data_IF_983421775572
#
_entry.id   IF_983421775572
#
_cell.length_a   1.000
_cell.length_b   1.000
_cell.length_c   1.000
_cell.angle_alpha   90.00
_cell.angle_beta   90.00
_cell.angle_gamma   90.00
#
_symmetry.space_group_name_H-M   'P 1'
#
loop_
_entity.id
_entity.type
_entity.pdbx_description
1 polymer ?
#
# COMPACT_ATOMS: atom_id res chain seq x y z
N UNK A 1 7.49 6.50 20.37
CA UNK A 1 6.97 5.53 19.52
C UNK A 1 7.92 4.35 19.48
N UNK A 2 6.91 3.05 19.28
CA UNK A 2 7.66 2.01 19.57
C UNK A 2 8.62 1.67 18.38
N UNK A 3 10.07 0.88 18.66
CA UNK A 3 10.54 1.32 17.52
C UNK A 3 10.43 0.14 16.23
N UNK A 4 10.20 0.38 15.20
CA UNK A 4 9.67 0.03 13.88
C UNK A 4 11.09 -1.22 13.49
N UNK A 5 10.38 -2.05 12.96
CA UNK A 5 11.08 -3.81 12.88
C UNK A 5 10.12 -4.25 12.02
N UNK A 6 10.69 -5.24 11.40
CA UNK A 6 9.87 -6.55 10.35
C UNK A 6 8.86 -6.79 10.91
N UNK A 7 8.49 -6.68 12.36
CA UNK A 7 7.28 -7.47 12.70
C UNK A 7 6.29 -6.03 12.42
N UNK A 8 6.46 -5.00 12.84
CA UNK A 8 5.62 -3.78 12.97
C UNK A 8 5.65 -2.55 12.00
N UNK A 9 6.36 -3.03 11.07
CA UNK A 9 6.70 -1.98 9.94
C UNK A 9 5.53 -1.73 9.10
N UNK A 10 4.33 -2.48 9.51
CA UNK A 10 2.66 -2.14 8.55
C UNK A 10 2.02 -1.29 9.66
N UNK A 11 1.75 -0.10 8.96
CA UNK A 11 0.90 0.87 9.62
C UNK A 11 -0.81 0.75 9.43
N UNK A 12 -1.93 0.43 10.18
CA UNK A 12 -2.99 0.27 10.36
C UNK A 12 -3.61 1.84 10.74
N UNK A 13 -4.17 2.82 9.65
CA UNK A 13 -5.24 3.95 10.52
C UNK A 13 -6.88 3.55 11.01
N UNK A 14 -7.03 3.24 12.16
CA UNK A 14 -8.35 3.25 12.76
C UNK A 14 -9.39 3.46 11.53
N UNK A 15 -9.12 5.01 11.54
CA UNK A 15 -10.40 5.39 10.60
C UNK A 15 -10.58 5.02 9.60
N UNK A 16 -9.66 4.89 8.83
CA UNK A 16 -9.32 4.65 7.17
C UNK A 16 -9.77 2.87 6.96
N UNK A 17 -8.70 2.15 7.57
CA UNK A 17 -8.90 0.44 7.31
C UNK A 17 -9.86 -0.05 8.51
N UNK A 18 -10.16 0.75 9.42
CA UNK A 18 -11.41 0.00 10.91
C UNK A 18 -12.65 0.52 9.79
N UNK A 19 -12.59 2.22 10.51
CA UNK A 19 -14.14 2.87 10.13
C UNK A 19 -14.68 3.05 9.25
N UNK A 20 -14.31 3.41 8.10
CA UNK A 20 -14.54 3.51 6.65
C UNK A 20 -14.86 2.56 5.93
N UNK A 21 -13.78 1.20 6.67
CA UNK A 21 -13.94 -0.01 5.84
C UNK A 21 -15.20 -0.58 6.00
N UNK A 22 -15.49 -0.89 7.55
CA UNK A 22 -16.33 -1.65 7.68
C UNK A 22 -17.67 -1.19 7.33
N UNK A 23 -18.11 0.60 7.74
CA UNK A 23 -18.73 1.26 7.05
C UNK A 23 -18.91 0.75 5.89
N UNK A 24 -18.34 1.04 4.61
CA UNK A 24 -18.29 0.54 3.50
C UNK A 24 -18.74 -0.49 2.86
N UNK A 25 -18.54 -1.24 3.63
CA UNK A 25 -18.79 -2.76 3.41
C UNK A 25 -20.23 -3.30 3.79
N UNK A 26 -20.49 -2.37 5.01
CA UNK A 26 -22.26 -2.75 5.71
C UNK A 26 -23.06 -1.91 4.72
N UNK A 27 -22.90 -0.65 3.97
CA UNK A 27 -23.56 0.13 3.21
C UNK A 27 -23.49 -0.90 1.36
N UNK A 28 -22.33 -1.79 1.12
CA UNK A 28 -22.39 -2.62 0.09
C UNK A 28 -23.57 -3.43 0.74
N UNK A 29 -23.29 -3.98 1.36
CA UNK A 29 -24.75 -5.08 1.69
C UNK A 29 -26.08 -4.99 1.72
N UNK A 30 -26.16 -3.70 2.42
CA UNK A 30 -27.41 -3.48 3.24
C UNK A 30 -28.30 -2.80 1.73
N UNK A 31 -27.16 -1.96 0.79
CA UNK A 31 -27.47 -1.92 -0.42
C UNK A 31 -28.18 -2.98 -1.47
N UNK A 32 -27.51 -4.20 -1.67
CA UNK A 32 -27.73 -5.16 -2.21
C UNK A 32 -28.90 -5.58 -1.44
N UNK A 33 -29.32 -6.13 -0.28
CA UNK A 33 -30.49 -6.83 0.14
C UNK A 33 -31.33 -5.85 0.19
N UNK A 34 -31.07 -4.31 -0.15
CA UNK A 34 -32.17 -3.52 -0.03
C UNK A 34 -32.85 -3.79 -1.68
N UNK A 35 -32.02 -3.46 -2.68
CA UNK A 35 -32.34 -3.79 -4.33
C UNK A 35 -33.10 -5.43 -4.00
N UNK A 36 -32.57 -6.40 -3.78
CA UNK A 36 -33.47 -7.47 -3.49
C UNK A 36 -34.33 -7.95 -2.82
N UNK A 37 -34.65 -6.64 -2.21
CA UNK A 37 -35.69 -7.03 -0.95
C UNK A 37 -37.13 -5.82 -2.62
N UNK A 38 -36.79 -4.70 -3.22
CA UNK A 38 -37.30 -4.09 -3.83
C UNK A 38 -38.01 -5.29 -4.95
N UNK A 39 -36.67 -5.62 -5.37
CA UNK A 39 -36.93 -6.35 -7.02
C UNK A 39 -38.46 -7.30 -6.83
N UNK A 40 -38.28 -7.95 -4.88
CA UNK A 40 -39.44 -9.54 -4.76
C UNK A 40 -40.17 -8.77 -4.73
N UNK A 41 -40.53 -7.95 -4.41
CA UNK A 41 -41.71 -7.60 -3.56
C UNK A 41 -42.68 -6.89 -4.77
N UNK A 42 -41.88 -6.28 -6.00
CA UNK A 42 -41.97 -5.60 -6.93
C UNK A 42 -42.81 -3.98 -6.47
N UNK A 43 -41.07 -3.33 -5.86
CA UNK A 43 -41.73 -2.10 -5.24
C UNK A 43 -40.90 -1.36 -6.07
N UNK A 44 -41.54 0.18 -6.27
CA UNK A 44 -40.49 1.37 -6.91
C UNK A 44 -38.53 0.85 -6.45
N UNK A 45 -37.71 0.54 -7.87
CA UNK A 45 -36.70 0.36 -7.81
C UNK A 45 -35.81 2.07 -7.82
N UNK A 46 -36.38 3.03 -7.77
CA UNK A 46 -35.53 3.72 -7.76
C UNK A 46 -34.39 4.56 -6.90
N UNK A 47 -35.40 4.19 -5.52
CA UNK A 47 -34.26 4.41 -4.52
C UNK A 47 -33.34 3.25 -4.06
N UNK A 48 -34.05 2.28 -4.35
CA UNK A 48 -32.70 0.82 -4.01
C UNK A 48 -31.66 0.96 -4.77
N UNK A 49 -32.08 1.11 -6.40
CA UNK A 49 -30.50 1.81 -7.17
C UNK A 49 -30.22 2.65 -7.40
N UNK A 50 -30.81 3.92 -6.69
CA UNK A 50 -29.99 4.84 -6.19
C UNK A 50 -28.91 4.74 -5.21
N UNK A 51 -29.46 3.98 -3.97
CA UNK A 51 -28.61 3.77 -2.55
C UNK A 51 -27.71 2.20 -3.07
N UNK A 52 -28.00 1.71 -4.14
CA UNK A 52 -26.79 0.65 -4.55
C UNK A 52 -25.67 1.23 -5.60
N UNK A 53 -25.92 2.42 -6.29
CA UNK A 53 -24.65 3.11 -7.30
C UNK A 53 -24.08 3.97 -6.04
N UNK A 54 -24.34 4.42 -5.19
CA UNK A 54 -24.24 5.33 -3.90
C UNK A 54 -23.22 4.65 -3.50
N UNK A 55 -23.60 3.02 -2.99
CA UNK A 55 -22.55 2.24 -2.12
C UNK A 55 -21.17 1.80 -2.92
N UNK A 56 -21.69 1.58 -4.49
CA UNK A 56 -20.62 1.48 -5.18
C UNK A 56 -19.47 2.57 -5.71
N UNK A 57 -20.29 3.61 -5.39
CA UNK A 57 -19.05 4.59 -5.30
C UNK A 57 -18.30 5.01 -4.22
N UNK A 58 -19.09 4.75 -2.93
CA UNK A 58 -18.10 4.95 -1.86
C UNK A 58 -16.91 4.18 -1.88
N UNK A 59 -17.25 2.64 -2.53
CA UNK A 59 -16.55 1.78 -2.38
C UNK A 59 -15.51 2.29 -3.01
N UNK A 60 -15.73 2.90 -4.55
CA UNK A 60 -14.91 2.94 -5.35
C UNK A 60 -13.76 4.17 -4.89
N UNK A 61 -14.53 4.98 -4.75
CA UNK A 61 -13.51 5.72 -3.79
C UNK A 61 -12.64 5.67 -2.32
N UNK A 62 -13.35 4.75 -1.76
CA UNK A 62 -12.05 3.94 -0.71
C UNK A 62 -10.80 3.12 -1.35
N UNK A 63 -11.27 2.43 -2.52
CA UNK A 63 -10.21 1.61 -2.77
C UNK A 63 -9.29 2.43 -3.35
N UNK A 64 -10.23 3.56 -4.78
CA UNK A 64 -8.88 4.53 -5.15
C UNK A 64 -8.41 5.33 -4.67
N UNK A 65 -8.65 5.86 -3.30
CA UNK A 65 -8.21 6.62 -2.49
C UNK A 65 -6.83 6.38 -1.64
N UNK A 66 -6.61 4.87 -1.69
CA UNK A 66 -5.63 4.20 -1.35
C UNK A 66 -4.22 4.18 -1.88
N UNK A 67 -4.79 3.61 -3.00
CA UNK A 67 -4.38 3.07 -4.15
C UNK A 67 -3.71 4.67 -4.80
N UNK A 68 -4.02 5.53 -5.16
CA UNK A 68 -3.45 6.32 -5.81
C UNK A 68 -2.10 7.17 -4.88
N UNK A 69 -2.74 6.91 -2.92
CA UNK A 69 -1.81 7.61 -2.44
C UNK A 69 -0.28 6.72 -2.52
N UNK A 70 -0.79 5.42 -2.61
CA UNK A 70 0.38 4.51 -2.32
C UNK A 70 1.14 4.87 -3.51
N UNK A 71 0.84 4.84 -5.02
CA UNK A 71 1.63 5.14 -6.50
C UNK A 71 2.07 6.45 -6.20
N UNK A 72 1.28 7.27 -5.46
CA UNK A 72 2.65 8.56 -5.38
C UNK A 72 3.76 8.32 -4.43
N UNK A 73 3.46 7.71 -3.64
CA UNK A 73 4.04 7.34 -2.61
C UNK A 73 5.58 6.62 -3.06
N UNK A 74 5.39 5.41 -4.08
CA UNK A 74 5.96 4.08 -4.44
C UNK A 74 6.96 5.32 -5.71
N UNK A 75 6.54 6.13 -6.41
CA UNK A 75 7.12 6.67 -6.98
C UNK A 75 8.28 7.64 -6.36
N UNK A 76 7.84 8.66 -5.29
CA UNK A 76 8.51 9.58 -4.36
C UNK A 76 9.67 8.68 -3.90
N UNK A 77 9.37 7.64 -3.23
CA UNK A 77 10.41 6.39 -2.76
C UNK A 77 11.59 6.00 -3.71
N UNK A 78 11.22 5.63 -5.14
CA UNK A 78 12.10 4.96 -5.88
C UNK A 78 12.67 5.87 -6.49
N UNK A 79 12.49 7.59 -6.29
CA UNK A 79 13.40 8.85 -6.63
C UNK A 79 14.30 8.99 -6.16
N UNK A 80 13.82 9.03 -4.23
CA UNK A 80 15.06 9.08 -3.26
C UNK A 80 15.50 7.75 -3.23
N UNK A 81 15.58 7.02 -3.05
CA UNK A 81 16.49 5.67 -3.07
C UNK A 81 17.13 5.53 -4.10
N UNK A 82 17.01 5.84 -5.48
CA UNK A 82 17.70 5.94 -6.48
C UNK A 82 18.80 6.90 -6.58
N UNK A 83 18.55 8.46 -6.19
CA UNK A 83 19.62 9.48 -5.73
C UNK A 83 20.51 9.02 -4.27
N UNK A 84 20.02 8.75 -3.87
CA UNK A 84 20.79 7.92 -2.54
C UNK A 84 21.73 6.81 -3.12
N UNK A 85 21.00 6.19 -4.02
CA UNK A 85 21.68 4.93 -4.40
C UNK A 85 22.80 5.61 -5.02
N UNK A 86 22.76 6.61 -5.91
CA UNK A 86 23.55 7.66 -6.75
C UNK A 86 24.74 8.18 -6.30
N UNK A 87 24.18 8.62 -5.07
CA UNK A 87 25.08 9.36 -3.58
C UNK A 87 25.97 8.46 -3.19
N UNK A 88 25.80 6.97 -2.84
CA UNK A 88 26.71 6.05 -2.29
C UNK A 88 27.99 5.53 -2.73
N UNK A 89 27.26 5.30 -4.19
CA UNK A 89 27.80 4.35 -5.51
C UNK A 89 27.83 4.98 -6.60
N UNK A 90 28.03 6.32 -7.10
CA UNK A 90 28.09 6.63 -8.31
C UNK A 90 27.02 6.32 -9.36
N UNK A 91 26.01 5.21 -9.16
CA UNK A 91 25.44 4.91 -10.19
C UNK A 91 24.32 4.88 -9.58
N UNK A 92 23.25 4.87 -10.49
CA UNK A 92 21.87 4.92 -10.85
C UNK A 92 21.04 3.12 -10.24
N UNK A 93 20.25 3.05 -9.59
CA UNK A 93 19.91 1.68 -10.07
C UNK A 93 19.74 0.85 -11.12
N UNK A 94 19.94 -0.29 -11.31
CA UNK A 94 20.06 -1.22 -12.71
C UNK A 94 18.66 -1.12 -12.51
N UNK A 95 18.31 -1.40 -14.44
CA UNK A 95 17.10 -1.06 -14.81
C UNK A 95 16.31 -2.80 -14.50
N UNK A 96 17.13 -3.81 -13.83
CA UNK A 96 16.43 -5.06 -13.62
C UNK A 96 16.07 -5.12 -12.27
N UNK A 97 16.44 -4.27 -11.57
CA UNK A 97 16.04 -3.67 -9.76
C UNK A 97 14.50 -3.66 -9.84
N UNK A 98 12.92 -4.32 -9.16
CA UNK A 98 12.12 -4.47 -9.42
C UNK A 98 11.75 -3.17 -8.34
N UNK A 99 10.59 -2.01 -8.57
CA UNK A 99 10.12 -1.13 -7.51
C UNK A 99 10.02 -1.69 -6.14
N UNK A 100 9.24 -2.85 -6.26
CA UNK A 100 9.18 -3.48 -4.86
C UNK A 100 10.20 -4.08 -4.38
N UNK A 101 11.38 -3.90 -4.65
CA UNK A 101 12.75 -4.43 -4.18
C UNK A 101 13.41 -3.06 -3.49
N UNK A 102 13.00 -2.25 -4.24
CA UNK A 102 13.30 -0.88 -3.76
C UNK A 102 12.55 -0.21 -2.60
N UNK A 103 11.38 -0.56 -2.53
CA UNK A 103 10.59 -0.22 -1.44
C UNK A 103 10.71 -0.81 -0.60
N UNK A 104 11.36 -2.47 -0.19
CA UNK A 104 11.85 -3.03 0.62
C UNK A 104 13.52 -2.36 0.76
N UNK A 105 13.99 -2.21 0.09
CA UNK A 105 15.62 -1.07 0.56
C UNK A 105 15.69 -0.37 1.59
N UNK A 106 14.59 0.50 1.56
CA UNK A 106 14.34 1.89 1.98
C UNK A 106 14.69 1.82 3.45
N UNK A 107 14.51 -0.01 4.09
CA UNK A 107 14.47 -0.12 5.53
C UNK A 107 16.14 -0.32 5.82
N UNK A 108 17.15 -0.51 4.80
CA UNK A 108 18.28 -0.84 5.08
C UNK A 108 18.99 0.94 5.38
N UNK A 109 20.08 0.83 6.03
CA UNK A 109 20.72 2.21 6.06
C UNK A 109 22.16 1.91 5.63
N UNK A 110 22.34 3.56 5.43
CA UNK A 110 23.15 3.83 4.14
C UNK A 110 24.22 3.11 4.24
N UNK A 111 25.05 2.24 5.65
CA UNK A 111 26.19 0.89 5.85
C UNK A 111 26.24 -0.10 4.81
N UNK A 112 24.81 -0.66 4.89
CA UNK A 112 24.48 -1.86 4.08
C UNK A 112 23.24 -1.66 3.21
N UNK A 113 22.85 -0.74 2.57
CA UNK A 113 22.15 -0.30 1.72
C UNK A 113 22.62 -0.75 0.29
N UNK A 114 24.16 -0.89 -0.16
CA UNK A 114 24.49 -0.85 -1.52
C UNK A 114 24.60 -2.14 -1.79
N UNK A 115 25.58 -2.89 -0.68
CA UNK A 115 25.72 -4.42 -0.78
C UNK A 115 24.11 -5.21 -0.96
N UNK A 116 23.24 -5.07 0.37
CA UNK A 116 21.93 -5.72 0.30
C UNK A 116 21.44 -5.47 -1.19
N UNK A 117 21.52 -3.93 -1.94
CA UNK A 117 20.88 -4.14 -3.59
C UNK A 117 21.83 -4.63 -4.83
N UNK A 118 23.43 -4.85 -4.18
CA UNK A 118 23.95 -5.30 -5.27
C UNK A 118 23.34 -7.00 -5.21
N UNK A 119 22.89 -7.69 -4.20
CA UNK A 119 22.64 -8.98 -3.62
C UNK A 119 20.95 -9.30 -4.16
N UNK A 120 20.13 -8.53 -3.52
CA UNK A 120 18.80 -8.27 -4.12
C UNK A 120 18.58 -8.44 -5.91
N UNK A 121 19.61 -7.41 -6.77
CA UNK A 121 19.79 -7.46 -8.15
C UNK A 121 20.38 -9.24 -8.12
N UNK A 122 21.19 -9.56 -7.97
CA UNK A 122 22.25 -10.99 -8.21
C UNK A 122 21.23 -11.87 -8.13
N UNK A 123 20.38 -11.92 -6.83
CA UNK A 123 19.77 -13.34 -6.51
C UNK A 123 18.42 -13.09 -6.66
N UNK A 124 18.00 -11.76 -7.33
CA UNK A 124 16.51 -11.75 -7.61
C UNK A 124 15.92 -11.89 -6.15
N UNK A 125 16.04 -11.40 -5.05
CA UNK A 125 15.18 -11.84 -4.26
C UNK A 125 14.03 -10.67 -4.01
N UNK A 126 13.17 -11.54 -3.56
CA UNK A 126 11.84 -10.42 -3.37
C UNK A 126 11.96 -9.57 -2.05
N UNK A 127 10.48 -8.94 -2.28
CA UNK A 127 10.44 -7.43 -0.88
C UNK A 127 10.48 -8.31 0.53
N UNK A 128 10.15 -9.51 0.71
CA UNK A 128 9.95 -9.68 1.90
C UNK A 128 11.76 -10.60 2.47
N UNK A 129 12.10 -11.47 1.51
CA UNK A 129 13.28 -12.15 2.00
C UNK A 129 14.52 -10.56 2.20
N UNK A 130 14.50 -9.58 1.73
CA UNK A 130 15.23 -8.02 1.64
C UNK A 130 14.75 -8.00 2.17
N UNK A 131 13.71 -7.51 3.41
CA UNK A 131 13.20 -6.93 5.07
C UNK A 131 13.83 -7.90 5.84
N UNK A 132 13.64 -8.89 5.44
CA UNK A 132 14.09 -10.28 6.59
C UNK A 132 15.86 -10.37 6.49
N UNK A 133 16.69 -9.68 5.58
CA UNK A 133 17.81 -9.52 5.26
C UNK A 133 18.71 -8.37 6.04
N UNK A 134 17.97 -7.30 6.03
CA UNK A 134 18.02 -5.98 7.27
C UNK A 134 18.46 -6.17 8.40
N UNK A 135 19.78 -6.11 8.73
CA UNK A 135 20.45 -6.30 10.13
C UNK A 135 20.06 -4.94 10.88
N UNK A 136 19.94 -4.04 10.31
CA UNK A 136 19.53 -2.48 11.37
C UNK A 136 18.76 -1.59 10.47
N UNK A 137 17.48 -1.98 11.21
CA UNK A 137 16.21 -1.71 10.61
C UNK A 137 16.50 0.24 10.77
N UNK A 138 16.04 1.04 9.68
CA UNK A 138 15.76 1.93 9.22
C UNK A 138 14.38 2.49 9.30
N UNK A 139 13.88 2.82 10.35
CA UNK A 139 12.15 3.45 10.70
C UNK A 139 11.65 4.58 9.33
N UNK A 140 10.61 3.91 8.68
CA UNK A 140 10.22 4.53 7.88
C UNK A 140 8.90 4.53 8.18
N UNK A 141 8.63 6.21 9.09
CA UNK A 141 7.41 6.69 9.69
C UNK A 141 6.89 7.42 8.89
N UNK A 142 7.20 8.20 7.39
CA UNK A 142 6.41 8.49 6.78
C UNK A 142 5.23 8.08 5.80
N UNK A 143 5.56 6.75 5.56
CA UNK A 143 4.21 5.73 5.25
C UNK A 143 3.64 5.14 5.89
N UNK A 144 2.52 5.58 5.81
CA UNK A 144 0.78 4.95 6.18
C UNK A 144 0.23 3.66 5.19
#
# INVERSE_FOLDING_TARGET
MKEQNYKNHRRLVTGYHGLTFFISVALLVLSIYSLYASLKDHYDLRYSVMFFLTAILFNLMFYYARSFALKAQDRAIRAEENLRHFVLTGKLFDKGLKTSQILALRFAPDEEFPDLTAIALKDNLNNDAIKQSVKNWKADNYRV
#
